data_IF_879770679946
#
_entry.id   IF_879770679946
#
_cell.length_a   1.000
_cell.length_b   1.000
_cell.length_c   1.000
_cell.angle_alpha   90.00
_cell.angle_beta   90.00
_cell.angle_gamma   90.00
#
_symmetry.space_group_name_H-M   'P 1'
#
loop_
_entity.id
_entity.type
_entity.pdbx_description
1 polymer ?
#
# COMPACT_ATOMS: atom_id res chain seq x y z
N UNK A 1 -20.18 -8.49 7.00
CA UNK A 1 -19.36 -8.98 7.50
C UNK A 1 -18.23 -7.96 7.77
N UNK A 2 -17.23 -8.17 8.08
CA UNK A 2 -15.88 -7.32 8.57
C UNK A 2 -15.08 -7.70 7.58
N UNK A 3 -14.48 -6.30 7.32
CA UNK A 3 -13.86 -6.40 6.05
C UNK A 3 -12.51 -6.01 6.46
N UNK A 4 -11.36 -6.97 5.49
CA UNK A 4 -9.88 -6.07 5.21
C UNK A 4 -9.94 -5.66 3.79
N UNK A 5 -9.69 -4.38 3.95
CA UNK A 5 -9.55 -3.41 2.61
C UNK A 5 -7.81 -3.69 2.09
N UNK A 6 -7.55 -4.50 1.14
CA UNK A 6 -6.30 -4.93 0.46
C UNK A 6 -5.90 -3.57 -0.65
N UNK A 7 -4.52 -2.91 -0.76
CA UNK A 7 -4.27 -1.61 -1.73
C UNK A 7 -3.08 -2.58 -2.59
N UNK A 8 -3.31 -2.73 -3.29
CA UNK A 8 -2.45 -3.69 -4.49
C UNK A 8 -1.15 -2.24 -4.79
N UNK A 9 -0.07 -2.68 -4.78
CA UNK A 9 1.33 -1.93 -5.74
C UNK A 9 0.89 -1.65 -6.96
N UNK A 10 1.63 -0.68 -7.54
CA UNK A 10 2.16 -0.34 -8.65
C UNK A 10 2.09 -1.50 -10.06
N UNK A 11 1.80 -1.13 -10.62
CA UNK A 11 1.81 -2.56 -11.85
C UNK A 11 1.24 -3.35 -11.89
N UNK A 12 0.20 -3.36 -10.41
CA UNK A 12 -0.68 -4.86 -10.09
C UNK A 12 -1.92 -4.49 -10.24
N UNK A 13 -2.96 -5.62 -9.72
CA UNK A 13 -4.64 -5.29 -9.73
C UNK A 13 -4.77 -6.04 -8.28
N UNK A 14 -6.31 -5.86 -7.97
CA UNK A 14 -6.76 -6.46 -7.25
C UNK A 14 -7.10 -8.04 -6.70
N UNK A 15 -6.90 -8.58 -7.83
CA UNK A 15 -6.53 -10.02 -8.03
C UNK A 15 -5.41 -10.75 -7.77
N UNK A 16 -4.93 -9.66 -6.76
CA UNK A 16 -2.83 -9.76 -6.73
C UNK A 16 -2.84 -11.21 -6.11
N UNK A 17 -1.23 -11.60 -5.96
CA UNK A 17 -1.08 -12.92 -5.08
C UNK A 17 -1.22 -12.90 -3.58
N UNK A 18 -0.92 -10.87 -3.52
CA UNK A 18 -1.04 -10.97 -1.52
C UNK A 18 -2.84 -10.77 -1.20
N UNK A 19 -3.86 -10.23 -2.24
CA UNK A 19 -4.91 -10.16 -2.09
C UNK A 19 -6.00 -11.62 -1.62
N UNK A 20 -5.29 -12.68 -2.75
CA UNK A 20 -5.76 -13.78 -2.97
C UNK A 20 -4.88 -15.00 -1.98
N UNK A 21 -3.93 -14.45 -0.26
CA UNK A 21 -3.29 -14.89 0.90
C UNK A 21 -4.00 -14.64 1.64
N UNK A 22 -4.47 -13.19 1.67
CA UNK A 22 -5.39 -12.56 2.70
C UNK A 22 -6.79 -13.25 2.43
N UNK A 23 -7.76 -13.81 1.40
CA UNK A 23 -8.46 -14.82 1.34
C UNK A 23 -8.18 -16.30 2.72
N UNK A 24 -6.77 -16.70 1.88
CA UNK A 24 -6.48 -18.11 2.16
C UNK A 24 -6.24 -17.63 3.66
N UNK A 25 -5.79 -16.90 4.52
CA UNK A 25 -5.56 -16.80 5.84
C UNK A 25 -6.18 -15.83 6.90
N UNK A 26 -7.44 -15.23 6.06
CA UNK A 26 -8.54 -14.51 7.21
C UNK A 26 -9.95 -14.69 6.63
N UNK A 27 -10.49 -16.20 6.48
CA UNK A 27 -11.34 -16.93 6.18
C UNK A 27 -12.87 -16.26 6.86
N UNK A 28 -12.67 -15.47 7.84
CA UNK A 28 -13.55 -14.61 8.67
C UNK A 28 -13.95 -13.34 8.26
N UNK A 29 -13.13 -12.95 7.61
CA UNK A 29 -13.25 -11.64 6.54
C UNK A 29 -13.87 -11.38 5.43
N UNK A 30 -14.39 -10.62 4.73
CA UNK A 30 -14.37 -10.49 3.84
C UNK A 30 -13.06 -9.31 3.11
N UNK A 31 -12.44 -10.07 1.90
CA UNK A 31 -11.37 -9.28 1.65
C UNK A 31 -11.78 -8.44 0.26
N UNK A 32 -11.85 -6.96 0.62
CA UNK A 32 -12.23 -6.21 -0.11
C UNK A 32 -11.12 -5.44 -1.35
N UNK A 33 -10.82 -6.10 -2.18
CA UNK A 33 -9.27 -5.38 -3.00
C UNK A 33 -9.39 -4.73 -4.55
N UNK A 34 -10.01 -3.90 -4.57
CA UNK A 34 -10.31 -3.12 -5.61
C UNK A 34 -9.21 -2.88 -6.39
N UNK A 35 -9.02 -2.88 -7.95
CA UNK A 35 -8.20 -2.68 -9.11
C UNK A 35 -7.76 -1.45 -8.78
N UNK A 36 -7.15 -0.82 -8.78
CA UNK A 36 -6.55 0.97 -8.95
C UNK A 36 -5.88 0.98 -10.25
N UNK A 37 -6.10 2.26 -11.10
CA UNK A 37 -5.28 2.31 -12.33
C UNK A 37 -4.54 3.37 -11.71
N UNK A 38 -3.29 2.98 -11.63
CA UNK A 38 -1.88 4.29 -11.14
C UNK A 38 -1.46 4.46 -12.54
N UNK A 39 -2.11 4.07 -13.26
CA UNK A 39 -1.09 4.46 -14.84
C UNK A 39 -1.50 5.88 -15.32
N UNK A 40 -2.78 6.31 -15.26
CA UNK A 40 -3.72 7.32 -15.58
C UNK A 40 -4.59 8.12 -14.74
N UNK A 41 -4.70 7.42 -13.45
CA UNK A 41 -5.27 8.69 -12.39
C UNK A 41 -4.62 9.23 -11.43
N UNK A 42 -5.05 10.12 -11.27
CA UNK A 42 -4.43 10.91 -10.10
C UNK A 42 -4.96 10.35 -8.44
N UNK A 43 -3.76 10.66 -7.86
CA UNK A 43 -3.85 10.70 -6.33
C UNK A 43 -5.13 10.28 -5.77
N UNK A 44 -6.02 11.73 -6.72
CA UNK A 44 -7.35 12.30 -5.59
C UNK A 44 -8.61 11.65 -6.13
N UNK A 45 -8.36 10.83 -7.02
CA UNK A 45 -9.02 10.20 -7.78
C UNK A 45 -9.36 8.39 -7.34
N UNK A 46 -7.80 7.81 -6.83
CA UNK A 46 -7.66 6.79 -6.39
C UNK A 46 -8.14 7.21 -4.54
N UNK A 47 -7.70 7.91 -4.16
CA UNK A 47 -8.29 8.10 -3.23
C UNK A 47 -9.99 8.28 -2.83
N UNK A 48 -10.68 8.78 -3.92
CA UNK A 48 -12.18 9.06 -4.12
C UNK A 48 -12.47 7.45 -3.74
N UNK A 49 -11.90 6.59 -4.77
CA UNK A 49 -12.18 5.27 -5.06
C UNK A 49 -12.13 4.35 -4.06
N UNK A 50 -10.90 4.43 -2.89
CA UNK A 50 -10.65 3.74 -1.83
C UNK A 50 -11.70 4.14 -0.77
N UNK A 51 -11.93 5.23 -0.60
CA UNK A 51 -13.22 6.22 0.42
C UNK A 51 -14.26 5.27 0.22
N UNK A 52 -14.65 5.19 -0.98
CA UNK A 52 -16.34 4.51 -1.39
C UNK A 52 -15.97 3.19 -0.97
N UNK A 53 -15.00 2.59 -1.21
CA UNK A 53 -14.68 0.87 -0.42
C UNK A 53 -14.92 1.01 0.95
N UNK A 54 -14.43 2.05 1.31
CA UNK A 54 -14.34 2.16 3.58
C UNK A 54 -15.86 2.71 3.27
N UNK A 55 -16.66 3.32 2.68
CA UNK A 55 -17.60 3.90 3.49
C UNK A 55 -18.70 2.99 2.67
N UNK A 56 -18.30 1.95 2.24
CA UNK A 56 -19.76 0.43 1.46
C UNK A 56 -19.48 -0.43 2.34
N UNK A 57 -18.06 -0.44 3.05
CA UNK A 57 -17.72 -2.21 3.28
C UNK A 57 -17.70 -1.96 5.04
N UNK A 58 -17.79 -2.72 5.94
CA UNK A 58 -17.56 -2.84 7.41
C UNK A 58 -15.66 -2.86 7.63
N UNK A 59 -15.15 -1.78 6.87
CA UNK A 59 -13.28 -2.00 6.93
C UNK A 59 -12.78 -2.22 8.18
N UNK A 60 -12.24 -3.12 9.28
CA UNK A 60 -11.49 -3.50 10.23
C UNK A 60 -9.87 -2.80 9.95
N UNK A 61 -9.87 -2.68 8.84
CA UNK A 61 -8.01 -2.40 8.93
C UNK A 61 -7.68 -2.08 7.26
N UNK A 62 -7.10 -1.19 7.02
CA UNK A 62 -6.55 -1.67 5.36
C UNK A 62 -5.07 -2.06 5.25
N UNK A 63 -4.58 -3.34 4.36
CA UNK A 63 -3.50 -3.97 4.16
C UNK A 63 -3.07 -3.25 2.69
N UNK A 64 -1.72 -3.02 2.62
CA UNK A 64 -1.24 -2.19 1.45
C UNK A 64 0.21 -2.55 1.06
N UNK A 65 0.64 -2.79 -0.06
CA UNK A 65 1.84 -2.77 -0.41
C UNK A 65 2.24 -2.03 -1.63
N UNK A 66 3.93 -1.38 -1.33
CA UNK A 66 4.37 -0.67 -2.60
C UNK A 66 3.87 0.97 -2.08
N UNK A 67 3.41 0.93 -3.81
CA UNK A 67 2.91 2.41 -4.11
C UNK A 67 1.03 1.88 -3.09
N UNK A 68 0.76 1.15 -2.97
CA UNK A 68 -0.33 0.56 -2.36
C UNK A 68 -0.14 0.73 -1.09
N UNK A 69 1.12 0.71 -0.28
CA UNK A 69 1.41 1.27 0.65
C UNK A 69 1.73 2.50 1.41
N UNK A 70 2.16 3.22 0.66
CA UNK A 70 2.29 5.07 0.40
C UNK A 70 0.27 5.38 0.39
N UNK A 71 -0.42 4.40 -0.10
CA UNK A 71 -2.09 4.93 -0.28
C UNK A 71 -2.55 4.36 1.24
N UNK A 72 -2.24 3.30 1.71
CA UNK A 72 -2.66 2.63 2.90
C UNK A 72 -2.36 3.44 4.06
N UNK A 73 -1.18 3.95 4.22
CA UNK A 73 -0.52 5.10 5.00
C UNK A 73 -1.82 6.31 5.05
N UNK A 74 -1.69 7.23 3.85
CA UNK A 74 -2.63 8.18 3.68
C UNK A 74 -3.93 8.20 4.02
N UNK A 75 -4.59 6.61 4.21
CA UNK A 75 -6.02 6.40 4.07
C UNK A 75 -6.18 6.18 5.52
N UNK A 76 -5.10 5.67 6.30
CA UNK A 76 -5.45 5.65 7.77
C UNK A 76 -5.25 6.25 8.16
N UNK A 77 -4.59 7.42 7.89
CA UNK A 77 -4.50 8.78 8.40
C UNK A 77 -6.20 9.75 8.14
N UNK A 78 -6.43 9.50 7.01
CA UNK A 78 -7.79 10.26 6.77
C UNK A 78 -8.96 9.97 7.33
N UNK A 79 -8.84 8.54 7.78
CA UNK A 79 -9.97 7.31 8.05
C UNK A 79 -10.31 7.09 9.30
N UNK A 80 -8.56 7.01 9.81
CA UNK A 80 -8.55 6.63 11.26
C UNK A 80 -8.89 5.38 11.66
N UNK A 81 -8.43 4.37 10.49
CA UNK A 81 -8.31 3.17 10.66
C UNK A 81 -7.23 2.41 10.76
N UNK A 82 -6.97 1.12 11.72
CA UNK A 82 -5.87 0.33 11.90
C UNK A 82 -5.04 -0.11 10.43
N UNK A 83 -4.18 0.24 10.02
CA UNK A 83 -3.10 -0.04 8.53
C UNK A 83 -2.01 -1.01 8.83
N UNK A 84 -1.63 -1.64 8.04
CA UNK A 84 -0.54 -2.70 7.78
C UNK A 84 0.17 -2.20 6.52
N UNK A 85 1.23 -1.05 6.52
CA UNK A 85 2.25 -0.67 4.94
C UNK A 85 3.03 -1.69 4.93
N UNK A 86 2.94 -2.59 3.89
CA UNK A 86 3.98 -3.42 3.17
C UNK A 86 4.48 -2.40 2.34
N UNK A 87 6.44 -2.55 2.68
CA UNK A 87 7.89 -1.90 1.96
C UNK A 87 6.57 -0.70 0.92
N UNK A 88 6.39 0.47 1.65
CA UNK A 88 5.52 1.55 1.60
C UNK A 88 6.46 2.42 0.42
N UNK A 89 6.65 2.84 -0.77
CA UNK A 89 6.73 3.33 -1.39
C UNK A 89 6.78 5.12 -0.84
N UNK A 90 7.29 5.36 0.19
CA UNK A 90 7.04 6.39 0.49
C UNK A 90 7.44 7.78 -0.63
N UNK A 91 8.33 7.39 -1.52
CA UNK A 91 9.00 8.59 -2.43
C UNK A 91 8.90 8.25 -4.06
N UNK A 92 7.15 8.15 -4.30
CA UNK A 92 6.90 7.73 -5.31
C UNK A 92 6.90 7.98 -6.79
N UNK A 93 7.92 9.79 -6.66
CA UNK A 93 8.29 10.56 -7.55
C UNK A 93 9.86 10.23 -8.31
N UNK A 94 9.99 9.14 -7.01
CA UNK A 94 11.92 8.50 -7.23
C UNK A 94 11.38 7.63 -7.73
N UNK A 95 10.46 6.39 -7.08
CA UNK A 95 10.63 5.42 -7.60
C UNK A 95 9.64 4.96 -9.01
N UNK A 96 8.43 5.71 -9.27
CA UNK A 96 8.16 5.97 -10.57
C UNK A 96 8.41 6.39 -12.04
N UNK A 97 9.29 7.59 -11.39
CA UNK A 97 9.80 8.33 -12.74
C UNK A 97 10.48 7.44 -14.00
N UNK A 98 11.39 6.03 -13.44
CA UNK A 98 11.94 5.28 -14.45
C UNK A 98 10.73 4.62 -15.43
N UNK A 99 9.27 4.51 -15.14
CA UNK A 99 8.48 4.16 -15.90
C UNK A 99 7.43 5.18 -16.72
N UNK A 100 7.57 6.44 -16.66
CA UNK A 100 7.00 6.84 -17.24
C UNK A 100 6.99 6.72 -18.66
N UNK A 101 6.17 6.50 -19.64
CA UNK A 101 6.75 6.78 -21.26
C UNK A 101 6.61 5.30 -21.24
N UNK A 102 7.21 4.01 -20.82
CA UNK A 102 7.69 3.00 -20.86
C UNK A 102 6.54 2.25 -20.95
N UNK A 103 6.69 1.10 -21.97
CA UNK A 103 5.42 0.12 -21.46
C UNK A 103 5.57 -1.02 -20.82
N UNK A 104 4.72 -1.10 -19.97
CA UNK A 104 4.52 -1.90 -18.81
C UNK A 104 3.85 -3.43 -19.00
N UNK A 105 3.83 -4.41 -18.42
CA UNK A 105 3.18 -5.54 -18.76
C UNK A 105 2.74 -5.53 -17.04
N UNK A 106 1.38 -5.97 -16.90
CA UNK A 106 0.59 -5.68 -15.72
C UNK A 106 0.93 -7.27 -15.08
N UNK A 107 1.95 -7.39 -14.19
CA UNK A 107 2.07 -8.53 -13.36
C UNK A 107 0.80 -9.40 -12.87
N UNK A 108 -0.13 -8.65 -12.55
CA UNK A 108 -1.41 -9.72 -12.37
C UNK A 108 -2.59 -9.81 -13.56
N UNK A 109 -2.87 -9.08 -14.62
CA UNK A 109 -3.51 -9.13 -15.35
C UNK A 109 -2.75 -9.57 -17.21
N UNK A 110 -1.34 -9.33 -17.08
CA UNK A 110 -0.84 -9.28 -18.57
C UNK A 110 -1.25 -8.68 -19.45
N UNK A 111 -1.99 -7.61 -18.93
CA UNK A 111 -2.35 -6.60 -20.05
C UNK A 111 -0.99 -5.68 -20.23
N UNK A 112 -1.17 -4.62 -20.93
CA UNK A 112 0.30 -3.34 -21.44
C UNK A 112 -0.53 -2.27 -20.94
N UNK A 113 0.41 -1.25 -20.23
CA UNK A 113 -0.10 -0.03 -19.83
C UNK A 113 1.18 0.90 -20.26
N UNK A 114 0.90 2.09 -19.68
CA UNK A 114 2.00 3.64 -19.93
C UNK A 114 2.01 3.99 -18.89
N UNK A 115 2.95 4.50 -18.21
CA UNK A 115 2.73 5.57 -17.02
C UNK A 115 2.54 6.43 -17.54
N UNK A 116 1.00 7.51 -17.71
CA UNK A 116 1.07 8.82 -18.24
C UNK A 116 2.14 10.07 -17.38
N UNK A 117 2.52 10.94 -18.02
CA UNK A 117 3.46 12.13 -17.55
C UNK A 117 2.59 12.91 -16.74
N UNK A 118 1.34 12.94 -16.74
CA UNK A 118 0.09 13.78 -16.06
C UNK A 118 -0.03 13.12 -14.64
N UNK A 119 -0.48 12.55 -14.64
CA UNK A 119 -0.21 11.03 -13.28
C UNK A 119 1.05 10.95 -12.70
N UNK A 120 2.21 10.84 -13.29
CA UNK A 120 3.77 11.02 -12.44
C UNK A 120 3.64 12.30 -11.51
N UNK A 121 3.55 13.41 -12.50
CA UNK A 121 3.11 14.32 -11.73
C UNK A 121 2.28 14.82 -10.79
N UNK A 122 1.17 14.37 -10.69
CA UNK A 122 0.06 14.54 -9.66
C UNK A 122 0.94 13.65 -8.36
N UNK A 123 1.46 12.62 -8.66
CA UNK A 123 1.82 12.07 -7.34
C UNK A 123 2.93 13.05 -6.63
N UNK A 124 4.12 13.40 -7.86
CA UNK A 124 4.36 14.66 -7.15
C UNK A 124 4.30 15.84 -6.60
N UNK A 125 3.02 16.43 -7.04
CA UNK A 125 2.12 17.19 -5.69
C UNK A 125 1.86 16.90 -4.92
N UNK A 126 1.10 15.61 -4.92
CA UNK A 126 0.13 14.87 -3.29
C UNK A 126 1.81 14.54 -2.68
N UNK A 127 2.91 14.24 -2.71
CA UNK A 127 3.51 13.55 -1.55
C UNK A 127 4.29 15.05 -0.76
N UNK A 128 4.35 16.24 -1.48
CA UNK A 128 4.75 17.42 -0.92
C UNK A 128 3.82 18.56 -0.81
N UNK A 129 2.43 17.88 -1.34
CA UNK A 129 1.36 18.37 -0.15
C UNK A 129 0.30 17.49 0.31
N UNK A 130 -1.00 17.10 0.27
CA UNK A 130 -1.58 16.44 0.65
C UNK A 130 -1.36 15.14 1.62
N UNK A 131 -0.06 14.38 0.97
CA UNK A 131 0.08 13.88 2.11
C UNK A 131 1.57 14.02 2.90
N UNK A 132 2.36 15.18 2.68
CA UNK A 132 2.86 15.38 3.94
C UNK A 132 2.05 16.48 5.10
N UNK A 133 1.14 16.48 4.81
CA UNK A 133 0.08 17.38 5.91
C UNK A 133 -0.49 16.93 6.88
N UNK A 134 -0.54 15.42 6.26
CA UNK A 134 -1.63 14.51 7.15
C UNK A 134 -0.56 14.68 8.61
N UNK A 135 -1.75 14.35 9.50
CA UNK A 135 -1.18 13.47 10.74
C UNK A 135 -1.14 12.05 10.94
N UNK A 136 -0.04 11.68 10.59
CA UNK A 136 -0.46 9.62 11.19
C UNK A 136 0.09 9.25 12.75
N UNK A 137 -1.07 8.53 13.08
CA UNK A 137 -1.41 7.87 14.67
C UNK A 137 -0.57 7.30 14.41
N UNK A 138 0.23 6.67 15.28
CA UNK A 138 1.17 6.22 15.56
C UNK A 138 0.45 4.75 16.48
N UNK A 139 -0.72 4.43 17.02
CA UNK A 139 -1.71 3.55 17.66
C UNK A 139 -2.54 2.96 16.53
N UNK A 140 -2.53 3.42 15.19
CA UNK A 140 -2.99 3.02 14.06
C UNK A 140 -2.46 2.49 12.98
N UNK A 141 -1.04 2.97 12.79
CA UNK A 141 -0.15 2.64 11.27
C UNK A 141 0.96 1.71 11.99
N UNK A 142 1.15 0.26 11.38
CA UNK A 142 2.07 -0.50 11.97
C UNK A 142 2.68 -0.56 10.43
N UNK A 143 4.19 -1.04 9.86
CA UNK A 143 4.92 -1.09 9.31
C UNK A 143 5.64 -2.60 8.95
N UNK A 144 5.59 -3.04 8.02
CA UNK A 144 6.31 -4.50 7.81
C UNK A 144 7.71 -4.27 6.43
N UNK A 145 8.68 -4.22 7.06
CA UNK A 145 9.80 -3.46 6.00
C UNK A 145 10.48 -4.58 5.43
N UNK A 146 11.17 -4.87 4.38
CA UNK A 146 12.15 -6.12 3.93
C UNK A 146 13.61 -5.21 3.90
N UNK A 147 14.61 -5.92 4.52
CA UNK A 147 15.39 -4.92 4.28
C UNK A 147 16.30 -5.40 3.48
N UNK A 148 16.16 -6.22 2.62
CA UNK A 148 16.97 -6.77 1.25
C UNK A 148 15.54 -6.21 0.08
N UNK A 149 15.02 -5.30 0.60
CA UNK A 149 14.50 -4.44 -0.72
C UNK A 149 14.92 -3.34 -1.87
N UNK A 150 15.05 -4.58 -2.77
CA UNK A 150 15.98 -4.45 -4.11
C UNK A 150 15.42 -2.98 -4.77
N UNK A 151 14.30 -2.76 -4.69
CA UNK A 151 13.51 -1.88 -5.19
C UNK A 151 13.35 -0.58 -4.61
N UNK A 152 13.44 -0.51 -3.74
CA UNK A 152 13.18 0.80 -3.03
C UNK A 152 14.64 1.19 -2.52
N UNK A 153 15.18 0.27 -1.91
CA UNK A 153 16.50 0.29 -1.39
C UNK A 153 16.06 0.18 0.75
N UNK A 154 16.87 1.35 1.34
CA UNK A 154 16.83 1.20 2.73
C UNK A 154 15.68 2.09 3.21
N UNK A 155 15.63 1.56 4.24
CA UNK A 155 14.15 2.15 4.98
C UNK A 155 14.48 3.07 5.89
N UNK A 156 15.79 3.65 6.15
CA UNK A 156 16.74 4.57 7.01
C UNK A 156 15.74 5.67 7.14
N UNK A 157 15.70 6.49 6.39
CA UNK A 157 15.15 7.61 6.22
C UNK A 157 13.31 7.53 6.60
N UNK A 158 12.65 6.59 6.36
CA UNK A 158 11.10 6.12 6.76
C UNK A 158 10.88 5.74 8.17
N UNK A 159 12.11 5.34 8.40
CA UNK A 159 12.51 4.98 10.15
C UNK A 159 12.43 5.80 11.03
N UNK A 160 13.31 6.74 10.43
CA UNK A 160 13.81 8.30 11.26
C UNK A 160 12.03 8.95 11.11
N UNK A 161 11.74 8.81 10.03
CA UNK A 161 10.44 10.20 10.08
C UNK A 161 9.05 9.17 10.80
N UNK A 162 9.17 8.18 11.25
CA UNK A 162 7.81 7.12 11.36
C UNK A 162 8.93 6.40 13.05
N UNK A 163 9.72 7.65 13.86
CA UNK A 163 10.01 6.89 14.90
C UNK A 163 9.15 6.92 16.37
N UNK A 164 9.09 5.69 17.17
CA UNK A 164 8.11 5.58 17.72
C UNK A 164 6.64 4.72 17.04
N UNK A 165 6.86 4.76 15.59
CA UNK A 165 5.60 4.18 15.10
C UNK A 165 6.07 2.52 15.56
N UNK A 166 4.94 1.51 15.26
CA UNK A 166 5.17 -0.05 15.28
C UNK A 166 6.00 -0.24 13.77
N UNK A 167 7.04 -0.74 13.81
CA UNK A 167 7.72 -1.54 12.58
C UNK A 167 8.36 -2.82 12.93
N UNK A 168 7.95 -3.79 12.05
CA UNK A 168 8.45 -4.87 11.93
C UNK A 168 9.19 -5.14 10.54
N UNK A 169 10.43 -5.41 10.96
CA UNK A 169 11.49 -5.43 10.17
C UNK A 169 12.25 -7.04 9.56
N UNK A 170 12.38 -7.60 8.28
CA UNK A 170 12.63 -8.89 8.26
C UNK A 170 13.88 -8.87 6.92
N UNK A 171 14.55 -9.95 7.50
CA UNK A 171 15.66 -10.06 6.91
C UNK A 171 15.67 -10.87 5.67
N UNK A 172 16.46 -11.41 4.81
CA UNK A 172 16.13 -12.08 3.73
C UNK A 172 14.53 -12.11 3.11
N UNK A 173 13.96 -10.89 3.19
CA UNK A 173 12.92 -10.46 2.39
C UNK A 173 13.21 -9.38 1.42
N UNK A 174 12.34 -9.44 -0.32
CA UNK A 174 12.75 -8.98 -0.85
C UNK A 174 11.38 -8.04 -1.60
N UNK A 175 11.53 -6.82 -1.75
CA UNK A 175 10.35 -6.13 -1.61
C UNK A 175 9.02 -6.98 -2.56
N UNK A 176 8.92 -7.85 -2.74
CA UNK A 176 7.91 -8.31 -3.32
C UNK A 176 7.42 -8.90 -2.16
N UNK A 177 8.14 -9.21 -0.99
CA UNK A 177 7.43 -10.14 0.55
C UNK A 177 6.92 -11.10 0.04
N UNK A 178 7.13 -12.37 -0.45
CA UNK A 178 7.11 -13.45 -0.75
C UNK A 178 6.50 -14.15 0.36
N UNK A 179 7.11 -14.08 1.73
CA UNK A 179 6.87 -14.72 2.72
C UNK A 179 6.20 -14.07 3.38
N UNK A 180 4.22 -14.36 2.82
CA UNK A 180 3.64 -13.91 3.42
C UNK A 180 3.19 -14.40 4.90
N UNK A 181 3.39 -15.86 4.93
CA UNK A 181 3.39 -16.57 6.60
C UNK A 181 3.63 -15.36 7.70
N UNK A 182 4.87 -14.53 7.80
CA UNK A 182 5.34 -13.04 8.27
C UNK A 182 4.67 -12.26 8.80
N UNK A 183 3.50 -12.42 7.83
CA UNK A 183 2.50 -10.65 7.86
C UNK A 183 1.32 -11.64 8.83
N UNK A 184 1.11 -12.60 8.49
CA UNK A 184 -0.10 -13.42 9.58
C UNK A 184 -0.64 -12.80 10.87
N UNK A 185 0.66 -13.18 12.10
CA UNK A 185 0.66 -12.82 13.12
C UNK A 185 0.46 -11.17 13.29
N UNK A 186 1.20 -10.37 13.11
CA UNK A 186 0.74 -8.89 12.67
C UNK A 186 -0.42 -8.56 12.54
N UNK A 187 -1.04 -9.09 11.51
CA UNK A 187 -2.54 -8.72 10.97
C UNK A 187 -3.48 -8.90 11.74
N UNK A 188 -3.23 -10.37 12.78
CA UNK A 188 -4.18 -10.84 13.54
C UNK A 188 -3.89 -9.91 14.90
N UNK A 189 -3.27 -9.15 15.28
CA UNK A 189 -2.41 -8.65 16.52
C UNK A 189 -3.07 -7.21 16.11
N UNK A 190 -3.50 -6.84 15.14
CA UNK A 190 -3.84 -5.15 14.41
C UNK A 190 -5.56 -5.35 14.58
N UNK A 191 -5.87 -6.98 14.35
CA UNK A 191 -7.43 -6.91 14.17
C UNK A 191 -8.12 -7.07 15.62
N UNK A 192 -7.08 -7.88 16.36
CA UNK A 192 -7.69 -8.14 17.41
C UNK A 192 -7.61 -7.29 19.00
N UNK A 193 -6.40 -5.99 18.76
CA UNK A 193 -5.88 -4.51 19.73
C UNK A 193 -7.04 -3.96 19.37
#
# INVERSE_FOLDING_TARGET
MQSILYIHGFNSAGNAWKAMKLIEYFTDYQIVSPTLDYYTQSPDALIAQLKHEIDTHDIRMIVGTSLGGMMTMYMSALCGLKALAINPASRPNESLRQFVGVELINYATETKHYLSQEAFDAYQGFITGPFNDVHFDREKLTFALAKDDELLGSYDSLKEQFKGFTIHEFDKVTHRFVKFEYLVPIIRDILEG
#
